data_IF_890268357606
#
_entry.id   IF_890268357606
#
_cell.length_a   1.000
_cell.length_b   1.000
_cell.length_c   1.000
_cell.angle_alpha   90.00
_cell.angle_beta   90.00
_cell.angle_gamma   90.00
#
_symmetry.space_group_name_H-M   'P 1'
#
loop_
_entity.id
_entity.type
_entity.pdbx_description
1 polymer ?
#
# COMPACT_ATOMS: atom_id res chain seq x y z
N UNK A 1 -31.36 8.82 6.26
CA UNK A 1 -30.38 7.63 5.63
C UNK A 1 -28.75 8.68 6.05
N UNK A 2 -28.17 8.28 6.77
CA UNK A 2 -26.60 8.68 6.89
C UNK A 2 -25.90 8.67 5.20
N UNK A 3 -25.35 9.93 5.18
CA UNK A 3 -24.85 9.80 3.93
C UNK A 3 -23.35 8.94 4.36
N UNK A 4 -22.84 8.22 3.64
CA UNK A 4 -22.03 6.94 3.52
C UNK A 4 -20.71 7.97 3.30
N UNK A 5 -19.92 8.46 4.02
CA UNK A 5 -18.55 9.29 3.81
C UNK A 5 -17.40 7.60 3.08
N UNK A 6 -17.60 7.99 2.00
CA UNK A 6 -16.90 7.09 1.54
C UNK A 6 -15.49 7.47 1.57
N UNK A 7 -15.00 8.98 0.68
CA UNK A 7 -13.50 9.04 1.38
C UNK A 7 -12.92 8.90 2.66
N UNK A 8 -13.79 9.48 3.60
CA UNK A 8 -13.07 9.68 5.01
C UNK A 8 -13.07 7.79 5.06
N UNK A 9 -13.71 7.54 4.70
CA UNK A 9 -13.66 5.38 5.09
C UNK A 9 -12.51 4.98 3.96
N UNK A 10 -12.02 5.43 3.07
CA UNK A 10 -10.76 5.03 2.03
C UNK A 10 -9.39 5.75 2.77
N UNK A 11 -9.74 6.83 3.70
CA UNK A 11 -8.66 7.56 3.97
C UNK A 11 -8.38 6.65 5.32
N UNK A 12 -9.25 6.45 5.82
CA UNK A 12 -9.28 5.79 7.56
C UNK A 12 -8.63 4.18 7.10
N UNK A 13 -9.32 3.16 6.21
CA UNK A 13 -8.63 2.18 5.75
C UNK A 13 -7.11 2.14 5.06
N UNK A 14 -7.14 2.97 4.27
CA UNK A 14 -5.43 3.42 3.92
C UNK A 14 -4.46 3.74 4.94
N UNK A 15 -4.70 4.37 6.08
CA UNK A 15 -4.09 4.82 7.36
C UNK A 15 -3.83 3.64 7.77
N UNK A 16 -4.68 2.80 8.30
CA UNK A 16 -4.57 1.90 8.97
C UNK A 16 -3.90 0.53 8.29
N UNK A 17 -3.86 0.63 7.44
CA UNK A 17 -2.86 -0.37 6.31
C UNK A 17 -1.30 0.00 6.09
N UNK A 18 -1.20 1.81 6.37
CA UNK A 18 -0.44 2.03 6.21
C UNK A 18 0.45 2.04 7.94
N UNK A 19 -0.41 2.02 8.92
CA UNK A 19 0.07 1.53 10.19
C UNK A 19 0.83 0.32 10.04
N UNK A 20 0.21 -1.05 9.73
CA UNK A 20 0.53 -2.03 9.46
C UNK A 20 1.25 -2.69 9.01
N UNK A 21 1.81 -2.21 7.82
CA UNK A 21 2.85 -2.50 6.79
C UNK A 21 3.92 -1.54 6.15
N UNK A 22 3.69 -0.21 7.16
CA UNK A 22 4.58 1.28 6.59
C UNK A 22 4.82 1.05 5.16
N UNK A 23 3.84 1.00 4.28
CA UNK A 23 4.00 0.67 2.85
C UNK A 23 3.87 2.20 2.44
N UNK A 24 5.39 2.98 1.86
CA UNK A 24 4.63 4.22 1.58
C UNK A 24 3.93 4.44 0.45
N UNK A 25 3.61 3.47 -0.44
CA UNK A 25 2.67 3.92 -1.42
C UNK A 25 0.89 4.81 -0.65
N UNK A 26 0.87 3.68 -0.12
CA UNK A 26 -0.53 3.71 1.27
C UNK A 26 -0.51 5.18 1.08
N UNK A 27 0.91 5.83 2.22
CA UNK A 27 0.98 7.40 2.87
C UNK A 27 0.52 8.09 1.88
N UNK A 28 1.51 7.90 0.40
CA UNK A 28 1.47 8.80 -0.61
C UNK A 28 -0.07 8.97 -1.21
N UNK A 29 -0.88 8.02 -0.86
CA UNK A 29 -2.84 7.89 -1.40
C UNK A 29 -3.07 8.88 -0.48
N UNK A 30 -3.12 8.08 1.05
CA UNK A 30 -3.92 9.07 1.55
C UNK A 30 -3.55 10.76 1.59
N UNK A 31 -2.33 10.84 1.57
CA UNK A 31 -1.78 12.37 1.57
C UNK A 31 -2.20 13.48 0.06
N UNK A 32 -2.11 12.76 -1.11
CA UNK A 32 -3.17 12.69 -2.60
C UNK A 32 -4.54 13.18 -2.07
N UNK A 33 -4.87 12.46 -1.57
CA UNK A 33 -6.76 12.06 -0.85
C UNK A 33 -6.92 13.07 -0.47
N UNK A 34 -6.54 13.49 0.65
CA UNK A 34 -6.90 14.80 2.05
C UNK A 34 -6.55 15.73 1.40
N UNK A 35 -4.96 16.44 0.59
CA UNK A 35 -5.27 17.20 -0.16
C UNK A 35 -6.27 17.49 -1.24
N UNK A 36 -6.87 16.70 -2.30
CA UNK A 36 -7.58 17.00 -3.10
C UNK A 36 -9.00 17.27 -2.44
N UNK A 37 -9.50 16.67 -1.04
CA UNK A 37 -10.91 16.86 -0.73
C UNK A 37 -11.20 17.44 0.37
N UNK A 38 -10.07 18.53 0.77
CA UNK A 38 -9.09 19.42 2.00
C UNK A 38 -10.55 18.67 3.16
N UNK A 39 -9.10 17.61 3.95
CA UNK A 39 -9.39 16.90 4.50
C UNK A 39 -8.17 17.25 5.69
N UNK A 40 -8.05 17.13 6.84
CA UNK A 40 -6.93 16.96 7.09
C UNK A 40 -5.86 15.84 7.28
N UNK A 41 -4.24 16.16 6.95
CA UNK A 41 -3.89 14.66 6.98
C UNK A 41 -3.38 13.94 8.04
N UNK A 42 -3.91 12.84 8.10
CA UNK A 42 -3.37 11.93 9.85
C UNK A 42 -1.93 11.94 10.09
N UNK A 43 -1.09 12.48 11.23
CA UNK A 43 -0.27 12.53 11.77
C UNK A 43 0.51 11.79 11.09
N UNK A 44 0.39 10.50 11.19
CA UNK A 44 1.27 9.24 10.60
C UNK A 44 1.88 9.48 9.13
N UNK A 45 1.12 9.49 8.19
CA UNK A 45 1.17 10.32 6.94
C UNK A 45 1.97 11.28 6.87
N UNK A 46 1.52 12.37 7.54
CA UNK A 46 2.54 13.27 7.50
C UNK A 46 3.64 13.34 8.24
N UNK A 47 4.13 12.55 9.05
CA UNK A 47 5.42 12.07 9.60
C UNK A 47 6.14 11.14 8.02
N UNK A 48 5.33 10.15 7.04
CA UNK A 48 6.19 9.48 6.38
C UNK A 48 6.64 10.66 5.05
N UNK A 49 5.69 11.14 4.69
CA UNK A 49 5.81 12.27 3.66
C UNK A 49 7.14 12.97 3.68
N UNK A 50 7.11 13.62 5.35
CA UNK A 50 8.14 14.58 5.94
C UNK A 50 9.63 13.47 5.72
N UNK A 51 9.33 12.90 6.32
CA UNK A 51 11.17 11.48 6.43
C UNK A 51 11.06 11.36 4.66
N UNK A 52 10.17 11.07 3.81
CA UNK A 52 10.76 11.16 2.92
C UNK A 52 10.98 13.15 1.88
N UNK A 53 10.53 14.02 2.47
CA UNK A 53 11.04 15.12 2.07
C UNK A 53 12.54 15.81 2.53
N UNK A 54 12.46 15.23 3.80
CA UNK A 54 13.83 15.56 4.52
C UNK A 54 15.27 14.34 3.69
N UNK A 55 14.98 13.47 2.97
CA UNK A 55 15.86 12.99 2.36
C UNK A 55 16.32 13.25 1.17
N UNK A 56 15.55 14.16 0.62
CA UNK A 56 15.74 14.75 -0.76
C UNK A 56 15.94 16.56 -0.25
N UNK A 57 15.50 17.17 0.33
CA UNK A 57 16.10 17.95 1.54
C UNK A 57 17.83 17.98 2.02
N UNK A 58 18.54 16.79 2.51
CA UNK A 58 19.77 16.57 2.76
C UNK A 58 20.50 16.58 1.17
N UNK A 59 20.08 16.09 -0.13
CA UNK A 59 20.61 16.17 -1.24
C UNK A 59 20.46 17.32 -1.67
N UNK A 60 19.67 17.76 -1.54
CA UNK A 60 19.67 19.27 -2.14
C UNK A 60 20.90 20.03 -0.91
N UNK A 61 20.87 20.60 0.03
CA UNK A 61 21.47 20.76 1.16
C UNK A 61 22.96 20.54 0.75
N UNK A 62 23.07 19.21 0.55
CA UNK A 62 24.80 18.84 0.42
C UNK A 62 25.13 19.63 -1.17
N UNK A 63 24.24 19.96 -1.88
CA UNK A 63 24.44 20.24 -3.28
C UNK A 63 24.39 22.19 -2.88
N UNK A 64 24.02 22.57 -1.94
CA UNK A 64 24.02 23.86 -1.70
C UNK A 64 25.62 24.50 -1.17
N UNK A 65 26.22 23.27 -0.22
CA UNK A 65 27.59 23.18 0.21
C UNK A 65 28.24 23.15 -0.30
N UNK A 66 28.55 22.61 -1.46
CA UNK A 66 29.43 22.01 -1.98
C UNK A 66 30.40 23.16 -3.04
N UNK A 67 31.97 22.85 -2.28
CA UNK A 67 32.86 23.98 -2.62
C UNK A 67 33.10 24.40 -4.09
N UNK A 68 33.64 25.61 -4.81
CA UNK A 68 34.08 26.05 -5.80
C UNK A 68 34.91 25.15 -6.33
N UNK A 69 34.23 24.58 -7.17
CA UNK A 69 35.04 23.43 -8.04
C UNK A 69 34.94 22.04 -7.47
N UNK A 70 34.39 21.78 -7.06
CA UNK A 70 33.54 20.85 -6.57
C UNK A 70 32.88 19.75 -7.43
N UNK A 71 32.72 18.90 -7.45
CA UNK A 71 31.88 18.05 -9.06
C UNK A 71 30.49 17.89 -8.60
N UNK A 72 29.32 18.24 -9.55
CA UNK A 72 27.80 18.37 -9.17
C UNK A 72 27.47 17.15 -8.34
N UNK A 73 26.95 17.31 -7.13
CA UNK A 73 26.09 16.20 -6.54
C UNK A 73 25.14 15.83 -7.10
N UNK A 74 25.12 14.30 -7.56
CA UNK A 74 24.71 13.45 -8.49
C UNK A 74 23.52 12.74 -7.43
N UNK A 75 22.35 13.30 -7.43
CA UNK A 75 21.41 12.41 -6.59
C UNK A 75 20.76 11.40 -7.21
N UNK A 76 20.77 9.64 -7.52
CA UNK A 76 20.91 8.82 -8.03
C UNK A 76 19.42 8.20 -7.86
N UNK A 77 19.10 7.53 -9.07
CA UNK A 77 17.96 7.00 -9.05
C UNK A 77 17.70 5.74 -7.75
N UNK A 78 18.79 5.44 -7.46
CA UNK A 78 19.06 4.18 -6.32
C UNK A 78 18.98 4.61 -4.90
N UNK A 79 19.41 6.14 -4.88
CA UNK A 79 19.46 6.69 -3.24
C UNK A 79 17.81 7.06 -3.35
N UNK A 80 17.13 7.87 -4.35
CA UNK A 80 15.47 8.13 -4.63
C UNK A 80 14.83 6.98 -4.21
N UNK A 81 15.35 5.63 -5.13
CA UNK A 81 14.87 4.21 -4.72
C UNK A 81 14.79 3.86 -3.43
N UNK A 82 15.81 4.04 -2.60
CA UNK A 82 15.91 3.72 -1.03
C UNK A 82 14.97 4.43 -0.23
N UNK A 83 14.70 5.78 -0.37
CA UNK A 83 14.06 6.28 0.11
C UNK A 83 12.31 6.94 -0.11
N UNK A 84 12.33 6.23 -1.36
CA UNK A 84 10.89 5.83 -2.06
C UNK A 84 10.17 4.67 -1.17
N UNK A 85 11.54 3.65 -0.92
CA UNK A 85 10.80 2.37 -0.35
C UNK A 85 10.98 2.34 1.32
N UNK A 86 11.65 3.28 1.20
CA UNK A 86 11.69 3.43 3.32
C UNK A 86 11.81 2.18 3.74
N UNK A 87 11.02 1.73 4.80
CA UNK A 87 11.15 0.68 5.58
C UNK A 87 10.89 -0.35 5.15
N UNK A 88 9.99 -0.35 3.75
CA UNK A 88 9.21 -1.36 2.49
C UNK A 88 10.20 -1.56 2.02
N UNK A 89 11.42 -2.35 2.06
CA UNK A 89 12.26 -3.37 1.36
C UNK A 89 11.77 -3.67 -0.33
N UNK A 90 10.58 -3.52 -0.23
CA UNK A 90 10.45 -4.10 -1.76
C UNK A 90 10.06 -2.92 -2.86
N UNK A 91 8.98 -3.31 -3.53
CA UNK A 91 8.25 -2.26 -4.46
C UNK A 91 7.06 -1.78 -3.77
N UNK A 92 6.62 -0.79 -2.94
CA UNK A 92 5.98 -0.18 -2.36
C UNK A 92 3.78 -0.85 -3.23
N UNK A 93 4.40 -0.14 -4.40
CA UNK A 93 3.26 0.29 -5.34
C UNK A 93 2.72 -1.28 -5.67
N UNK A 94 3.43 -2.18 -5.85
CA UNK A 94 3.57 -3.80 -6.40
C UNK A 94 3.15 -4.59 -4.96
N UNK A 95 3.31 -4.28 -3.84
CA UNK A 95 3.42 -4.68 -2.53
C UNK A 95 1.79 -4.49 -2.53
N UNK A 96 1.53 -3.00 -2.66
CA UNK A 96 -0.39 -2.73 -2.43
C UNK A 96 -1.12 -3.60 -3.57
N UNK A 97 -0.80 -3.62 -4.93
CA UNK A 97 -1.35 -4.36 -5.93
C UNK A 97 -1.32 -5.94 -5.40
N UNK A 98 -0.74 -6.47 -5.05
CA UNK A 98 -0.06 -8.22 -4.63
C UNK A 98 -1.41 -8.12 -3.47
N UNK A 99 -1.44 -7.15 -2.43
CA UNK A 99 -2.38 -7.07 -1.02
C UNK A 99 -4.22 -7.03 -1.92
N UNK A 100 -4.12 -5.89 -2.80
CA UNK A 100 -5.12 -5.97 -3.38
C UNK A 100 -5.74 -7.36 -4.38
N UNK A 101 -5.04 -7.63 -4.85
CA UNK A 101 -5.66 -8.93 -5.42
C UNK A 101 -5.82 -10.18 -4.64
N UNK A 102 -5.13 -9.95 -3.12
CA UNK A 102 -5.48 -11.17 -2.38
C UNK A 102 -6.62 -11.00 -1.76
N UNK A 103 -6.97 -9.54 -1.76
CA UNK A 103 -7.79 -9.10 -0.82
C UNK A 103 -9.47 -9.44 -2.16
N UNK A 104 -9.21 -9.25 -3.21
CA UNK A 104 -10.07 -9.77 -4.05
C UNK A 104 -10.56 -11.35 -4.17
N UNK A 105 -9.62 -11.86 -3.88
CA UNK A 105 -9.34 -13.47 -4.08
C UNK A 105 -10.31 -13.61 -2.82
N UNK A 106 -9.86 -13.26 -1.73
CA UNK A 106 -10.43 -13.49 0.01
C UNK A 106 -12.32 -13.40 -0.40
N UNK A 107 -12.68 -11.84 -1.16
CA UNK A 107 -13.91 -11.51 -1.35
C UNK A 107 -14.78 -12.61 -2.52
N UNK A 108 -13.88 -12.58 -3.64
CA UNK A 108 -14.49 -13.59 -4.63
C UNK A 108 -15.17 -15.25 -3.63
N UNK A 109 -13.67 -15.78 -2.79
CA UNK A 109 -14.08 -17.31 -2.25
C UNK A 109 -15.54 -17.03 -1.25
N UNK A 110 -15.54 -15.66 -0.13
CA UNK A 110 -16.38 -15.31 0.79
C UNK A 110 -17.93 -15.45 0.15
N UNK A 111 -17.57 -14.56 -1.33
CA UNK A 111 -19.32 -14.59 -2.32
C UNK A 111 -19.33 -15.84 -2.15
N UNK A 112 -18.95 -16.75 -2.60
CA UNK A 112 -19.09 -18.18 -3.12
C UNK A 112 -19.65 -19.37 -1.85
N UNK A 113 -19.18 -18.72 0.00
CA UNK A 113 -19.02 -19.46 0.52
C UNK A 113 -20.68 -18.39 1.40
N UNK A 114 -20.77 -17.57 1.24
CA UNK A 114 -22.01 -16.70 1.57
C UNK A 114 -23.43 -17.60 0.56
N UNK A 115 -22.94 -17.85 -0.46
CA UNK A 115 -24.18 -18.97 -1.58
C UNK A 115 -24.56 -20.05 -1.09
N UNK A 116 -23.69 -20.75 0.41
CA UNK A 116 -24.40 -21.95 0.30
C UNK A 116 -23.00 -22.71 -0.07
N UNK A 117 -21.70 -22.66 -0.82
CA UNK A 117 -20.92 -23.26 -1.58
C UNK A 117 -19.40 -23.60 -0.14
N UNK A 118 -19.04 -25.34 -0.32
CA UNK A 118 -18.18 -25.53 0.75
C UNK A 118 -16.54 -24.74 0.50
N UNK A 119 -16.27 -24.04 1.75
CA UNK A 119 -15.03 -22.85 1.53
C UNK A 119 -13.93 -23.68 0.76
N UNK A 120 -13.72 -25.50 0.65
CA UNK A 120 -12.77 -25.88 0.28
C UNK A 120 -12.95 -25.69 -1.42
N UNK A 121 -14.76 -25.92 -1.88
CA UNK A 121 -14.75 -25.87 -3.22
C UNK A 121 -14.88 -24.53 -3.90
N UNK A 122 -15.42 -23.52 -3.06
CA UNK A 122 -15.21 -22.28 -3.00
C UNK A 122 -14.01 -21.83 -3.34
N UNK A 123 -12.72 -22.39 -2.59
CA UNK A 123 -11.11 -22.02 -3.00
C UNK A 123 -10.98 -22.85 -4.42
N UNK A 124 -11.36 -23.71 -4.61
CA UNK A 124 -11.04 -24.36 -5.89
C UNK A 124 -11.65 -24.00 -6.97
N UNK A 125 -12.88 -23.38 -6.92
CA UNK A 125 -13.65 -22.89 -8.08
C UNK A 125 -12.78 -21.24 -8.32
N UNK A 126 -11.90 -20.40 -7.18
CA UNK A 126 -11.37 -19.40 -7.59
C UNK A 126 -9.79 -19.80 -7.94
N UNK A 127 -9.31 -20.58 -7.91
CA UNK A 127 -7.97 -21.12 -8.04
C UNK A 127 -8.34 -21.57 -9.57
N UNK A 128 -9.49 -21.47 -10.02
CA UNK A 128 -9.48 -22.21 -11.22
C UNK A 128 -10.08 -21.69 -12.42
N UNK A 129 -10.74 -20.09 -11.83
CA UNK A 129 -10.74 -18.87 -12.80
C UNK A 129 -9.92 -18.42 -13.42
N UNK A 130 -9.93 -18.29 -14.99
CA UNK A 130 -9.06 -17.09 -15.53
C UNK A 130 -8.63 -16.15 -15.15
N UNK A 131 -7.12 -15.47 -15.41
CA UNK A 131 -6.69 -14.49 -15.06
C UNK A 131 -6.46 -14.96 -13.16
N UNK A 132 -6.70 -15.77 -11.99
CA UNK A 132 -6.66 -15.58 -10.87
C UNK A 132 -5.61 -16.21 -10.94
N UNK A 133 -4.63 -17.63 -11.56
CA UNK A 133 -3.35 -18.29 -12.03
C UNK A 133 -2.76 -18.54 -10.78
N UNK A 134 -3.44 -19.01 -9.60
CA UNK A 134 -2.82 -18.94 -8.50
C UNK A 134 -3.56 -20.72 -7.86
N UNK A 135 -1.83 -21.50 -7.24
CA UNK A 135 -2.83 -22.87 -6.73
C UNK A 135 -3.74 -22.64 -5.62
N UNK A 136 -4.75 -23.47 -5.70
CA UNK A 136 -5.67 -23.83 -4.49
C UNK A 136 -4.82 -23.57 -3.22
N UNK A 137 -3.84 -23.89 -2.62
CA UNK A 137 -3.10 -23.81 -1.41
C UNK A 137 -2.72 -22.68 -0.86
N UNK A 138 -2.24 -21.47 -2.54
CA UNK A 138 -2.33 -20.15 -2.27
C UNK A 138 -3.58 -19.42 -1.92
N UNK A 139 -4.56 -19.95 -2.29
CA UNK A 139 -5.91 -19.30 -2.47
C UNK A 139 -6.42 -19.83 -0.71
N UNK A 140 -6.24 -20.75 -0.32
CA UNK A 140 -6.47 -21.17 1.15
C UNK A 140 -5.36 -20.17 2.32
N UNK A 141 -4.25 -20.12 2.12
CA UNK A 141 -3.66 -19.45 2.47
C UNK A 141 -3.94 -17.93 2.54
N UNK A 142 -4.19 -17.11 1.63
CA UNK A 142 -5.13 -15.96 1.64
C UNK A 142 -6.37 -16.01 2.27
N UNK A 143 -7.46 -16.94 2.37
CA UNK A 143 -8.64 -17.36 2.94
C UNK A 143 -8.02 -17.09 4.55
N UNK A 144 -7.28 -18.32 4.64
CA UNK A 144 -7.21 -17.80 6.41
C UNK A 144 -6.73 -16.80 6.67
N UNK A 145 -5.19 -16.05 6.03
CA UNK A 145 -4.97 -14.92 6.29
C UNK A 145 -5.94 -13.53 7.21
N UNK A 146 -7.35 -13.72 6.26
CA UNK A 146 -8.09 -12.56 6.16
C UNK A 146 -9.14 -12.72 7.14
N UNK A 147 -9.70 -14.20 7.43
CA UNK A 147 -9.89 -14.54 8.57
C UNK A 147 -9.96 -14.59 10.45
N UNK A 148 -8.40 -14.62 10.40
CA UNK A 148 -7.31 -14.55 11.39
C UNK A 148 -7.49 -13.07 12.09
N UNK A 149 -7.60 -12.30 11.14
CA UNK A 149 -7.49 -10.54 11.81
C UNK A 149 -8.59 -9.71 11.27
N UNK A 150 -9.71 -10.28 11.07
CA UNK A 150 -11.03 -10.19 11.46
C UNK A 150 -11.93 -10.58 12.85
#
# INVERSE_FOLDING_TARGET
>A
MAKIDLIGSEIENLTDYFNRTSNPAAAWRVFSLCRKTDRPVPAVITAEIDRFAEGVADAAEQAMMAEVGAKPVQFRPAELGKLWRGPCKGNPVGAMQDEWRDYQIYWAVRGLVNNGTKVGDAQEAVAKRKGVGLSKDTVDRIWKRHNRNG
#
